data_IF_058021380955
#
_entry.id   IF_058021380955
#
_cell.length_a   1.000
_cell.length_b   1.000
_cell.length_c   1.000
_cell.angle_alpha   90.00
_cell.angle_beta   90.00
_cell.angle_gamma   90.00
#
_symmetry.space_group_name_H-M   'P 1'
#
loop_
_entity.id
_entity.type
_entity.pdbx_description
1 polymer ?
#
# COMPACT_ATOMS: atom_id res chain seq x y z
N UNK A 1 -2.62 -11.72 23.45
CA UNK A 1 -3.32 -12.88 23.09
C UNK A 1 -5.06 -12.67 22.45
N UNK A 2 -5.83 -12.66 23.53
CA UNK A 2 -7.46 -12.54 23.61
C UNK A 2 -7.67 -11.79 22.52
N UNK A 3 -6.54 -10.12 23.07
CA UNK A 3 -7.19 -9.03 21.56
C UNK A 3 -6.40 -9.55 20.11
N UNK A 4 -5.68 -10.41 19.94
CA UNK A 4 -5.67 -10.87 18.91
C UNK A 4 -6.12 -12.01 18.27
N UNK A 5 -7.17 -12.77 18.99
CA UNK A 5 -8.10 -13.47 18.83
C UNK A 5 -9.29 -12.37 18.35
N UNK A 6 -9.84 -11.79 19.00
CA UNK A 6 -10.36 -10.55 18.48
C UNK A 6 -10.64 -9.79 17.37
N UNK A 7 -9.33 -9.48 17.03
CA UNK A 7 -9.07 -8.98 16.06
C UNK A 7 -8.82 -10.27 14.58
N UNK A 8 -8.74 -11.06 14.81
CA UNK A 8 -8.48 -12.53 14.17
C UNK A 8 -10.12 -12.54 13.63
N UNK A 9 -11.02 -12.48 14.51
CA UNK A 9 -12.51 -12.73 14.50
C UNK A 9 -13.15 -11.83 13.51
N UNK A 10 -12.40 -10.55 13.74
CA UNK A 10 -12.71 -9.01 13.22
C UNK A 10 -12.73 -9.35 11.79
N UNK A 11 -11.46 -10.17 11.23
CA UNK A 11 -11.14 -10.21 10.31
C UNK A 11 -11.27 -10.97 9.50
N UNK A 12 -12.77 -11.82 10.09
CA UNK A 12 -13.41 -13.16 9.67
C UNK A 12 -12.10 -14.37 9.24
N UNK A 13 -11.40 -14.58 10.01
CA UNK A 13 -10.24 -15.25 10.01
C UNK A 13 -10.62 -16.57 11.24
N UNK A 14 -10.10 -17.92 11.44
CA UNK A 14 -10.41 -18.79 12.46
C UNK A 14 -9.04 -18.29 13.31
N UNK A 15 -9.53 -18.37 14.73
CA UNK A 15 -9.23 -17.43 15.97
C UNK A 15 -9.29 -18.37 16.98
N UNK A 16 -10.03 -19.52 17.27
CA UNK A 16 -10.11 -20.62 18.12
C UNK A 16 -9.77 -22.19 17.74
N UNK A 17 -8.13 -21.88 16.79
CA UNK A 17 -6.90 -22.91 16.03
C UNK A 17 -6.71 -22.02 15.49
N UNK A 18 -5.61 -23.31 15.38
CA UNK A 18 -4.29 -22.99 15.00
C UNK A 18 -3.76 -23.89 14.09
N UNK A 19 -3.08 -23.87 12.99
CA UNK A 19 -2.80 -25.18 11.77
C UNK A 19 -1.16 -25.16 11.63
N UNK A 20 -0.80 -24.58 13.07
CA UNK A 20 1.11 -24.99 13.03
C UNK A 20 1.03 -25.64 14.37
N UNK A 21 1.85 -26.52 14.56
CA UNK A 21 2.36 -27.29 15.79
C UNK A 21 0.93 -28.37 16.49
N UNK A 22 0.57 -28.76 15.62
CA UNK A 22 -0.54 -29.88 15.47
C UNK A 22 -0.38 -30.73 16.50
N UNK A 23 1.16 -31.35 16.38
CA UNK A 23 1.45 -32.53 17.07
C UNK A 23 1.66 -31.91 18.94
N UNK A 24 1.97 -30.67 19.54
CA UNK A 24 2.24 -29.71 20.54
C UNK A 24 0.83 -30.10 21.09
N UNK A 25 -0.35 -29.48 19.83
CA UNK A 25 -1.74 -28.83 20.02
C UNK A 25 -2.44 -29.72 20.58
N UNK A 26 -2.03 -31.17 20.48
CA UNK A 26 -2.87 -32.25 20.74
C UNK A 26 -2.41 -32.86 21.85
N UNK A 27 -0.96 -32.78 22.64
CA UNK A 27 -0.72 -33.17 23.52
C UNK A 27 -0.81 -32.18 25.06
N UNK A 28 -1.59 -32.82 26.41
CA UNK A 28 -1.36 -32.35 27.33
C UNK A 28 -0.36 -31.86 27.87
N UNK A 29 -0.13 -30.08 28.27
CA UNK A 29 0.48 -29.45 28.69
C UNK A 29 0.87 -29.93 30.25
N UNK A 30 2.06 -30.60 30.27
CA UNK A 30 2.77 -30.42 32.34
C UNK A 30 2.81 -29.05 32.54
N UNK A 31 2.72 -29.14 33.74
CA UNK A 31 2.27 -29.84 34.79
C UNK A 31 1.03 -29.89 34.99
N UNK A 32 -0.20 -29.11 33.85
CA UNK A 32 -1.62 -28.90 34.19
C UNK A 32 -2.41 -30.58 33.88
N UNK A 33 -1.51 -31.38 33.27
CA UNK A 33 -2.18 -32.96 33.18
C UNK A 33 -1.33 -33.84 33.67
N UNK A 34 -0.92 -33.36 35.59
CA UNK A 34 -0.26 -34.39 35.97
C UNK A 34 -2.05 -34.91 37.05
N UNK A 35 -1.57 -36.04 38.14
CA UNK A 35 -2.70 -36.51 38.63
C UNK A 35 -3.65 -35.17 39.45
N UNK A 36 -4.47 -35.73 39.94
CA UNK A 36 -5.24 -34.64 40.90
C UNK A 36 -4.18 -34.62 42.30
N UNK A 37 -3.21 -35.21 42.92
CA UNK A 37 -2.69 -35.28 43.84
C UNK A 37 -1.14 -34.54 43.52
N UNK A 38 -1.04 -33.86 42.03
CA UNK A 38 -0.72 -32.65 41.62
C UNK A 38 -1.04 -31.46 40.80
N UNK A 39 -1.87 -31.69 40.39
CA UNK A 39 -2.72 -30.19 39.90
C UNK A 39 -4.39 -30.64 40.54
N UNK A 40 -4.75 -29.43 42.12
CA UNK A 40 -5.78 -29.67 42.46
C UNK A 40 -6.82 -28.80 41.90
N UNK A 41 -6.33 -28.11 40.90
CA UNK A 41 -7.58 -27.25 40.02
C UNK A 41 -7.75 -28.22 39.12
N UNK A 42 -9.13 -28.37 38.56
CA UNK A 42 -9.92 -29.47 38.03
C UNK A 42 -10.01 -28.48 36.84
N UNK A 43 -10.41 -27.02 36.87
CA UNK A 43 -10.33 -26.25 35.56
C UNK A 43 -9.04 -26.51 34.88
N UNK A 44 -7.80 -26.00 35.03
CA UNK A 44 -6.42 -26.43 34.57
C UNK A 44 -6.64 -27.63 33.98
N UNK A 45 -6.66 -28.30 34.99
CA UNK A 45 -6.41 -29.97 34.12
C UNK A 45 -7.15 -30.25 33.04
N UNK A 46 -8.68 -30.28 33.02
CA UNK A 46 -9.52 -30.48 32.19
C UNK A 46 -9.33 -29.60 30.59
N UNK A 47 -8.53 -28.20 31.24
CA UNK A 47 -8.08 -27.57 29.90
C UNK A 47 -6.51 -27.95 29.86
N UNK A 48 -6.09 -29.09 30.02
CA UNK A 48 -4.60 -29.12 30.05
C UNK A 48 -3.87 -29.30 28.57
N UNK A 49 -4.95 -29.69 27.72
CA UNK A 49 -4.50 -29.82 25.96
C UNK A 49 -5.00 -28.28 25.52
N UNK A 50 -3.54 -27.85 24.61
CA UNK A 50 -3.58 -26.80 24.32
C UNK A 50 -4.72 -25.62 23.39
N UNK A 51 -5.13 -27.04 22.58
CA UNK A 51 -6.62 -26.89 21.88
C UNK A 51 -8.05 -26.22 22.68
N UNK A 52 -7.84 -26.85 23.82
CA UNK A 52 -9.24 -26.45 24.67
C UNK A 52 -8.48 -24.73 25.46
N UNK A 53 -8.11 -24.11 25.26
CA UNK A 53 -7.61 -23.22 25.64
C UNK A 53 -7.21 -21.89 24.88
N UNK A 54 -7.73 -22.31 23.42
CA UNK A 54 -8.20 -21.09 22.62
C UNK A 54 -9.21 -19.75 23.24
N UNK A 55 -10.24 -20.63 23.37
CA UNK A 55 -11.29 -19.93 24.31
C UNK A 55 -11.40 -19.79 25.81
N UNK A 56 -10.98 -18.54 25.78
CA UNK A 56 -10.72 -17.99 27.42
C UNK A 56 -11.51 -17.80 27.52
N UNK A 57 -13.56 -17.19 26.92
CA UNK A 57 -14.60 -17.04 27.92
C UNK A 57 -14.82 -18.42 28.43
N UNK A 58 -14.74 -19.46 27.63
CA UNK A 58 -14.71 -21.25 28.40
C UNK A 58 -14.48 -21.12 29.43
N UNK A 59 -13.08 -20.47 29.94
CA UNK A 59 -12.06 -20.46 31.07
C UNK A 59 -12.76 -20.12 32.51
N UNK A 60 -14.03 -19.05 31.98
CA UNK A 60 -14.46 -18.57 33.11
C UNK A 60 -14.33 -17.02 33.02
N UNK A 61 -13.46 -16.42 32.85
CA UNK A 61 -13.00 -15.16 32.70
C UNK A 61 -12.96 -14.16 31.72
N UNK A 62 -12.95 -12.66 31.66
CA UNK A 62 -13.31 -11.41 30.33
C UNK A 62 -12.75 -10.57 31.07
N UNK A 63 -12.03 -9.99 30.06
CA UNK A 63 -11.14 -8.49 30.13
C UNK A 63 -12.52 -7.31 30.37
N UNK A 64 -12.21 -6.25 30.90
CA UNK A 64 -12.83 -5.28 31.01
C UNK A 64 -13.29 -4.65 30.01
N UNK A 65 -11.97 -4.48 29.28
CA UNK A 65 -11.82 -4.08 27.91
C UNK A 65 -10.85 -4.54 27.07
N UNK A 66 -10.66 -4.56 25.33
CA UNK A 66 -9.90 -5.12 24.45
C UNK A 66 -9.62 -4.01 23.39
N UNK A 67 -8.91 -2.91 23.84
CA UNK A 67 -8.62 -1.89 23.49
C UNK A 67 -6.98 -1.95 23.47
N UNK A 68 -6.03 -1.58 22.26
CA UNK A 68 -5.06 -1.03 22.25
C UNK A 68 -4.08 0.89 21.94
N UNK A 69 -3.73 0.82 22.98
CA UNK A 69 -3.86 2.50 22.96
C UNK A 69 -4.67 3.25 23.18
N UNK A 70 -5.66 2.86 23.63
CA UNK A 70 -7.34 3.34 23.56
C UNK A 70 -7.82 3.17 22.22
N UNK A 71 -7.50 2.30 21.04
CA UNK A 71 -7.72 1.77 19.65
C UNK A 71 -8.76 0.50 19.54
N UNK A 72 -10.17 0.82 19.60
CA UNK A 72 -10.70 -0.15 18.98
C UNK A 72 -9.86 -1.25 18.64
N UNK A 73 -10.57 -2.79 18.21
CA UNK A 73 -10.25 -4.06 17.37
C UNK A 73 -10.51 -3.18 15.61
N UNK A 74 -11.59 -2.33 15.34
CA UNK A 74 -11.23 -2.30 13.92
C UNK A 74 -10.41 -1.26 13.85
N UNK A 75 -10.25 0.24 14.60
CA UNK A 75 -8.75 1.25 14.28
C UNK A 75 -7.75 0.68 14.09
N UNK A 76 -7.30 -0.67 15.19
CA UNK A 76 -6.28 -1.53 15.22
C UNK A 76 -6.06 -1.99 13.90
N UNK A 77 -7.11 -2.77 13.28
CA UNK A 77 -7.13 -3.69 11.80
C UNK A 77 -6.65 -2.76 10.90
N UNK A 78 -6.83 -1.08 10.64
CA UNK A 78 -7.07 -0.23 10.20
C UNK A 78 -5.79 0.25 10.13
N UNK A 79 -5.51 0.45 11.53
CA UNK A 79 -3.74 0.82 11.40
C UNK A 79 -2.76 0.07 11.42
N UNK A 80 -3.12 -1.03 11.28
CA UNK A 80 -1.99 -2.72 10.99
C UNK A 80 -2.19 -2.29 9.56
N UNK A 81 -3.82 -1.98 8.54
CA UNK A 81 -3.43 -2.18 7.01
C UNK A 81 -2.86 -0.56 6.44
N UNK A 82 -3.02 0.52 7.02
CA UNK A 82 -1.88 1.22 6.98
C UNK A 82 -0.03 1.44 7.19
N UNK A 83 -0.38 -0.05 8.30
CA UNK A 83 1.27 -0.02 8.49
C UNK A 83 1.86 -0.98 7.05
N UNK A 84 0.78 -2.08 6.44
CA UNK A 84 1.24 -2.81 5.77
C UNK A 84 1.08 -2.24 3.97
N UNK A 85 0.96 -1.10 4.10
CA UNK A 85 1.15 -0.10 2.61
C UNK A 85 1.92 0.34 2.57
N UNK A 86 3.35 0.11 3.54
CA UNK A 86 4.85 1.02 3.84
C UNK A 86 5.51 -0.06 3.35
N UNK A 87 6.60 0.17 2.49
CA UNK A 87 7.98 -0.80 2.10
C UNK A 87 8.21 -1.29 3.37
N UNK A 88 8.86 -2.05 3.96
CA UNK A 88 9.78 -2.38 5.24
C UNK A 88 10.78 -3.31 4.90
N UNK A 89 12.19 -3.00 5.57
CA UNK A 89 13.08 -4.30 5.41
C UNK A 89 12.98 -4.83 7.21
N UNK A 90 13.12 -6.04 6.90
CA UNK A 90 13.31 -6.92 8.17
C UNK A 90 14.75 -7.73 8.26
N UNK A 91 15.37 -7.47 9.59
CA UNK A 91 16.17 -8.16 10.38
C UNK A 91 15.45 -9.54 10.42
N UNK A 92 15.71 -10.40 10.07
CA UNK A 92 15.19 -11.89 10.16
C UNK A 92 16.12 -12.95 10.70
N UNK A 93 15.41 -13.04 12.03
CA UNK A 93 16.35 -13.99 13.11
C UNK A 93 15.73 -15.48 13.19
N UNK A 94 16.50 -16.30 13.36
CA UNK A 94 16.33 -17.92 14.05
C UNK A 94 17.12 -18.14 14.83
N UNK A 95 15.77 -17.95 16.07
CA UNK A 95 16.20 -18.42 17.52
C UNK A 95 16.07 -19.75 17.98
N UNK A 96 16.64 -20.21 18.58
CA UNK A 96 17.16 -21.14 19.85
C UNK A 96 17.38 -21.14 21.07
N UNK A 97 17.34 -21.96 21.44
CA UNK A 97 18.01 -22.10 23.00
C UNK A 97 19.24 -21.77 22.92
N UNK A 98 19.71 -20.90 23.63
CA UNK A 98 21.36 -20.64 24.34
C UNK A 98 21.86 -21.20 25.42
N UNK A 99 20.69 -21.33 26.64
CA UNK A 99 21.25 -21.73 27.62
C UNK A 99 21.48 -20.65 28.88
N UNK A 100 21.18 -19.99 28.53
CA UNK A 100 21.60 -18.78 29.25
C UNK A 100 20.78 -17.73 29.02
N UNK A 101 20.02 -16.45 29.54
CA UNK A 101 19.11 -15.12 28.92
C UNK A 101 20.73 -14.17 28.76
N UNK A 102 20.33 -13.75 27.81
CA UNK A 102 20.95 -12.41 26.90
C UNK A 102 20.78 -11.88 25.95
N UNK A 103 21.04 -10.41 26.28
CA UNK A 103 20.59 -9.27 25.06
C UNK A 103 21.27 -8.88 24.05
N UNK A 104 20.22 -9.05 22.87
CA UNK A 104 20.93 -8.98 21.56
C UNK A 104 20.63 -7.67 21.08
N UNK A 105 21.86 -7.41 20.81
CA UNK A 105 21.71 -5.82 20.01
C UNK A 105 22.54 -6.18 18.69
N UNK A 106 21.59 -4.78 18.22
CA UNK A 106 22.02 -5.68 16.57
C UNK A 106 22.41 -3.73 15.69
N UNK A 107 23.32 -3.25 14.90
CA UNK A 107 23.66 -2.74 14.52
C UNK A 107 23.50 -2.83 12.78
N UNK A 108 22.89 -1.76 12.11
CA UNK A 108 23.36 -2.07 10.38
C UNK A 108 24.21 -1.04 10.39
N UNK A 109 25.50 -2.04 9.19
CA UNK A 109 26.61 -1.02 8.88
C UNK A 109 26.62 -1.43 7.77
N UNK A 110 27.81 0.12 7.06
CA UNK A 110 28.05 0.01 5.65
C UNK A 110 29.32 -0.78 5.68
N UNK A 111 29.70 -1.16 4.01
CA UNK A 111 31.22 -1.32 3.77
C UNK A 111 31.81 -0.44 4.36
N UNK A 112 32.08 0.78 4.69
CA UNK A 112 32.72 2.05 5.34
C UNK A 112 32.40 1.70 6.13
N UNK A 113 32.13 0.43 7.36
CA UNK A 113 32.35 0.61 8.82
C UNK A 113 31.29 1.77 9.42
N UNK A 114 30.61 2.37 9.09
CA UNK A 114 29.88 3.33 9.48
C UNK A 114 28.41 2.38 9.98
N UNK A 115 28.30 2.67 11.15
CA UNK A 115 27.21 1.92 11.91
C UNK A 115 26.23 2.51 12.59
N UNK A 116 24.69 1.89 12.32
CA UNK A 116 24.05 2.69 13.32
C UNK A 116 22.83 1.68 14.14
N UNK A 117 22.62 2.16 15.56
CA UNK A 117 21.99 0.98 15.87
C UNK A 117 20.53 0.49 15.45
N UNK A 118 20.17 -0.30 15.31
CA UNK A 118 19.00 -1.05 14.42
C UNK A 118 18.15 -1.34 15.68
N UNK A 119 18.39 -2.00 16.53
CA UNK A 119 17.55 -2.72 17.91
C UNK A 119 18.26 -3.42 18.40
N UNK A 120 17.16 -4.02 19.63
CA UNK A 120 17.57 -4.63 20.61
C UNK A 120 16.39 -6.12 20.67
N UNK A 121 16.47 -7.05 21.00
CA UNK A 121 15.53 -8.20 21.75
C UNK A 121 16.59 -8.95 22.75
N UNK A 122 15.59 -9.41 23.49
CA UNK A 122 16.01 -10.29 24.48
C UNK A 122 15.36 -11.85 24.47
N UNK A 123 16.49 -12.91 24.66
CA UNK A 123 16.70 -14.02 24.79
C UNK A 123 16.03 -14.34 26.44
N UNK A 124 15.39 -15.01 26.76
CA UNK A 124 15.20 -15.92 27.76
C UNK A 124 15.55 -17.03 27.93
N UNK A 125 16.55 -17.73 28.77
CA UNK A 125 16.65 -19.36 28.94
C UNK A 125 17.64 -19.23 30.01
N UNK A 126 17.60 -20.79 30.86
CA UNK A 126 18.32 -21.58 31.59
C UNK A 126 19.17 -22.71 31.27
N UNK A 127 20.22 -22.79 32.05
CA UNK A 127 20.74 -24.39 32.25
C UNK A 127 19.64 -25.81 32.30
N UNK A 128 18.29 -25.20 32.63
CA UNK A 128 17.10 -26.17 33.15
C UNK A 128 16.19 -25.79 31.87
N UNK A 129 16.41 -25.02 31.23
CA UNK A 129 15.18 -24.81 29.69
C UNK A 129 14.81 -25.92 29.03
N UNK A 130 14.12 -26.25 28.51
CA UNK A 130 13.44 -27.35 27.76
C UNK A 130 14.34 -26.92 26.06
N UNK A 131 14.84 -27.71 25.95
CA UNK A 131 15.67 -27.33 23.99
C UNK A 131 14.48 -26.93 23.43
N UNK A 132 14.37 -25.53 23.08
CA UNK A 132 13.35 -25.06 21.80
C UNK A 132 14.31 -24.08 20.72
N UNK A 133 13.72 -24.64 19.54
CA UNK A 133 14.04 -23.60 18.34
C UNK A 133 12.62 -23.59 18.21
N UNK A 134 12.78 -21.86 17.07
CA UNK A 134 11.32 -21.45 16.54
C UNK A 134 11.54 -22.12 14.96
N UNK A 135 10.09 -22.69 14.53
CA UNK A 135 10.37 -22.91 13.07
C UNK A 135 10.25 -21.72 12.29
N UNK A 136 10.12 -20.55 12.56
CA UNK A 136 10.30 -19.42 11.36
C UNK A 136 11.23 -18.24 12.50
N UNK A 137 11.25 -17.87 11.45
CA UNK A 137 12.12 -16.22 11.66
C UNK A 137 11.31 -15.42 12.63
N UNK A 138 11.96 -14.60 13.78
CA UNK A 138 11.81 -13.56 13.79
C UNK A 138 12.15 -12.27 13.11
N UNK A 139 11.16 -11.40 13.11
CA UNK A 139 10.96 -10.66 12.26
C UNK A 139 11.56 -9.01 12.95
N UNK A 140 12.28 -8.03 12.79
CA UNK A 140 12.44 -7.26 13.46
C UNK A 140 12.52 -5.58 12.42
N UNK A 141 11.54 -4.96 12.28
CA UNK A 141 11.89 -4.04 11.26
C UNK A 141 12.99 -2.52 11.57
N UNK A 142 13.32 -3.33 10.34
CA UNK A 142 14.86 -2.04 10.82
C UNK A 142 14.91 -1.05 9.48
N UNK A 143 14.25 -0.37 8.78
CA UNK A 143 13.51 0.16 8.13
C UNK A 143 13.58 1.35 8.37
N UNK A 144 13.77 1.81 9.23
CA UNK A 144 14.46 3.52 9.86
C UNK A 144 16.11 3.60 10.25
N UNK A 145 16.64 2.22 10.78
CA UNK A 145 18.01 2.33 10.71
C UNK A 145 18.85 2.44 9.41
N UNK A 146 18.43 1.49 8.25
CA UNK A 146 18.48 1.90 7.18
C UNK A 146 18.31 3.50 6.81
N UNK A 147 17.25 4.18 6.59
CA UNK A 147 17.05 5.33 6.16
C UNK A 147 17.84 6.23 6.58
N UNK A 148 18.08 5.95 7.84
CA UNK A 148 18.68 7.06 9.19
C UNK A 148 20.02 6.91 8.44
N UNK A 149 20.85 5.74 7.54
CA UNK A 149 22.36 5.89 7.04
C UNK A 149 22.59 6.56 5.52
N UNK A 150 21.05 7.14 4.94
CA UNK A 150 21.00 7.56 4.09
C UNK A 150 20.88 6.61 2.52
N UNK A 151 20.76 5.03 3.29
CA UNK A 151 20.56 4.27 2.04
C UNK A 151 18.84 3.91 1.95
N UNK A 152 18.72 3.68 0.70
CA UNK A 152 17.46 3.29 -0.05
C UNK A 152 16.81 2.04 0.54
N UNK A 153 15.82 1.88 0.85
CA UNK A 153 15.30 0.17 0.85
C UNK A 153 15.40 -0.97 -0.33
N UNK A 154 15.80 -0.12 -1.12
CA UNK A 154 16.59 -1.22 -2.47
C UNK A 154 17.70 -1.57 -2.42
N UNK A 155 18.51 -1.17 -1.39
CA UNK A 155 20.06 -1.03 -1.93
C UNK A 155 20.34 -2.73 -1.37
N UNK A 156 19.48 -3.29 -0.66
CA UNK A 156 19.50 -4.59 -0.04
C UNK A 156 20.20 -5.42 -1.13
N UNK A 157 19.09 -5.32 -2.77
CA UNK A 157 19.36 -5.68 -3.82
C UNK A 157 20.59 -5.40 -4.01
N UNK A 158 21.35 -4.27 -4.21
CA UNK A 158 22.64 -4.29 -5.08
C UNK A 158 23.64 -4.93 -4.37
N UNK A 159 24.52 -5.90 -4.95
CA UNK A 159 25.60 -6.79 -4.42
C UNK A 159 27.17 -5.81 -4.53
N UNK A 160 27.01 -4.19 -4.92
CA UNK A 160 28.13 -3.11 -4.85
C UNK A 160 28.12 -2.84 -3.66
N UNK A 161 27.04 -2.25 -2.91
CA UNK A 161 26.80 -1.35 -1.79
C UNK A 161 26.22 -2.52 -0.62
N UNK A 162 26.38 -4.03 -0.37
CA UNK A 162 25.43 -4.26 1.02
C UNK A 162 25.98 -3.95 2.15
N UNK A 163 24.82 -3.24 2.96
CA UNK A 163 24.75 -3.54 4.07
C UNK A 163 24.86 -4.49 5.01
N UNK A 164 25.32 -4.63 5.83
CA UNK A 164 25.53 -6.05 7.05
C UNK A 164 24.68 -5.43 8.06
N UNK A 165 24.40 -6.53 9.00
CA UNK A 165 24.06 -7.00 10.43
C UNK A 165 25.04 -7.11 11.46
N UNK A 166 26.05 -6.14 12.36
CA UNK A 166 26.34 -6.60 13.07
C UNK A 166 26.03 -7.06 14.83
N UNK A 167 25.97 -8.10 15.25
CA UNK A 167 25.11 -8.42 16.29
C UNK A 167 26.33 -8.44 17.48
N UNK A 168 25.85 -7.87 18.63
CA UNK A 168 26.34 -8.30 19.76
C UNK A 168 25.50 -8.87 21.02
N UNK A 169 25.86 -10.17 21.49
CA UNK A 169 25.36 -10.77 22.42
C UNK A 169 25.75 -10.84 23.47
N UNK A 170 25.52 -9.96 24.60
CA UNK A 170 25.60 -9.76 26.19
C UNK A 170 24.43 -10.72 27.15
N UNK A 171 25.02 -11.74 27.61
CA UNK A 171 24.58 -13.19 29.02
C UNK A 171 24.12 -11.66 29.99
N UNK A 172 23.13 -12.43 30.78
CA UNK A 172 22.59 -11.77 31.62
C UNK A 172 24.18 -11.31 32.58
N UNK A 173 24.66 -12.23 32.86
CA UNK A 173 25.39 -12.12 33.91
C UNK A 173 26.68 -11.34 33.02
N UNK A 174 27.04 -10.62 32.46
CA UNK A 174 27.62 -9.55 31.85
C UNK A 174 28.78 -10.54 30.56
N UNK A 175 28.71 -11.41 30.28
CA UNK A 175 29.51 -12.76 29.43
C UNK A 175 29.33 -12.15 27.67
N UNK A 176 30.25 -11.86 27.31
CA UNK A 176 29.89 -11.59 25.65
C UNK A 176 29.69 -13.01 25.29
N UNK A 177 28.40 -13.40 24.12
CA UNK A 177 28.59 -14.28 23.78
C UNK A 177 29.16 -14.42 22.60
N UNK A 178 29.81 -14.97 21.69
CA UNK A 178 29.95 -15.45 20.63
C UNK A 178 28.88 -15.19 19.48
N UNK A 179 29.40 -14.64 18.61
CA UNK A 179 28.22 -14.04 17.16
C UNK A 179 27.42 -15.13 16.86
N UNK A 180 28.04 -16.45 17.24
CA UNK A 180 27.99 -18.21 16.25
C UNK A 180 26.94 -18.23 17.46
N UNK A 181 26.50 -18.05 18.31
CA UNK A 181 25.27 -18.12 19.23
C UNK A 181 24.03 -18.28 18.96
N UNK A 182 23.81 -17.13 17.93
CA UNK A 182 22.49 -17.55 16.92
C UNK A 182 23.00 -17.65 15.65
N UNK A 183 22.23 -18.26 14.91
CA UNK A 183 22.59 -17.90 13.54
C UNK A 183 23.05 -16.53 12.27
N UNK A 184 22.89 -16.32 11.90
CA UNK A 184 23.32 -15.12 10.68
C UNK A 184 22.05 -14.49 10.48
N UNK A 185 21.42 -13.58 10.62
CA UNK A 185 20.28 -12.98 10.19
C UNK A 185 20.22 -12.59 9.11
N UNK A 186 19.43 -12.77 8.34
CA UNK A 186 18.62 -12.70 7.36
C UNK A 186 17.85 -11.45 6.80
N UNK A 187 18.15 -10.55 5.98
CA UNK A 187 17.51 -9.59 5.34
C UNK A 187 15.88 -10.07 4.99
N UNK A 188 15.33 -9.59 4.98
CA UNK A 188 14.12 -9.51 4.25
C UNK A 188 12.78 -7.99 3.96
N UNK A 189 13.14 -7.92 2.53
CA UNK A 189 12.55 -6.83 2.09
C UNK A 189 11.04 -7.47 1.62
N UNK A 190 9.95 -6.15 2.59
CA UNK A 190 8.47 -6.75 2.35
C UNK A 190 7.85 -5.56 1.80
N UNK A 191 7.51 -5.20 0.30
CA UNK A 191 6.67 -4.41 -0.56
C UNK A 191 5.70 -4.13 -0.25
N UNK A 192 4.64 -3.00 0.09
CA UNK A 192 3.73 -2.79 0.36
C UNK A 192 2.44 -3.69 0.06
N UNK A 193 1.24 -3.45 0.56
CA UNK A 193 0.49 -5.17 0.34
C UNK A 193 -0.51 -3.74 -0.49
N UNK A 194 0.32 -3.85 -1.81
CA UNK A 194 -0.96 -3.19 -3.06
C UNK A 194 -1.72 -4.95 -3.24
N UNK A 195 -3.26 -4.50 -3.58
CA UNK A 195 -3.89 -6.18 -4.31
C UNK A 195 -3.49 -6.07 -5.78
N UNK A 196 -2.62 -7.32 -5.49
CA UNK A 196 -2.25 -8.15 -7.00
C UNK A 196 -1.02 -7.54 -7.95
N UNK A 197 -0.16 -8.15 -7.08
CA UNK A 197 1.46 -7.97 -7.92
C UNK A 197 0.87 -9.23 -9.29
N UNK A 198 0.43 -8.47 -10.20
CA UNK A 198 1.09 -9.59 -11.39
C UNK A 198 2.65 -8.93 -11.47
N UNK A 199 3.51 -10.27 -11.61
CA UNK A 199 4.91 -10.24 -12.10
C UNK A 199 4.78 -9.51 -14.01
N UNK A 200 5.50 -8.49 -13.51
CA UNK A 200 6.24 -8.00 -14.72
C UNK A 200 7.47 -7.43 -14.10
N UNK A 201 7.96 -8.28 -15.17
CA UNK A 201 9.31 -8.53 -15.11
C UNK A 201 10.33 -7.28 -15.29
N UNK A 202 11.61 -7.37 -14.83
CA UNK A 202 12.75 -6.05 -14.35
C UNK A 202 12.73 -5.53 -16.00
N UNK A 203 11.55 -4.85 -16.68
CA UNK A 203 11.73 -3.92 -17.77
C UNK A 203 12.50 -2.54 -16.70
N UNK A 204 14.00 -2.30 -16.74
CA UNK A 204 14.40 -1.25 -16.82
C UNK A 204 13.48 0.27 -16.59
N UNK A 205 13.46 0.68 -15.70
CA UNK A 205 12.40 1.73 -16.18
C UNK A 205 12.98 2.68 -16.95
N UNK A 206 12.36 2.52 -18.07
CA UNK A 206 12.49 3.35 -19.47
C UNK A 206 12.06 5.26 -19.36
N UNK A 207 12.48 5.89 -19.10
CA UNK A 207 12.30 7.25 -19.27
C UNK A 207 10.53 7.50 -19.86
N UNK A 208 9.51 7.64 -18.93
CA UNK A 208 7.95 7.26 -20.10
C UNK A 208 7.37 6.04 -20.13
N UNK A 209 8.12 5.41 -19.12
CA UNK A 209 6.88 3.98 -18.97
C UNK A 209 5.67 4.65 -17.84
N UNK A 210 4.73 3.86 -18.05
CA UNK A 210 3.08 4.23 -17.30
C UNK A 210 2.93 3.22 -16.94
N UNK A 211 3.06 2.54 -15.40
CA UNK A 211 2.94 1.59 -13.86
C UNK A 211 1.44 1.97 -13.72
N UNK A 212 1.15 0.50 -13.03
CA UNK A 212 -0.17 0.90 -12.45
C UNK A 212 0.25 1.29 -11.30
N UNK A 213 -0.57 2.68 -10.77
CA UNK A 213 -0.44 3.09 -9.36
C UNK A 213 0.15 2.20 -8.39
N UNK A 214 -0.39 0.75 -8.14
CA UNK A 214 -1.07 0.27 -6.77
C UNK A 214 1.02 -0.78 -7.28
N UNK A 215 1.31 -0.66 -8.12
CA UNK A 215 2.89 -1.12 -8.03
C UNK A 215 4.30 -0.09 -8.04
N UNK A 216 3.51 0.87 -7.66
CA UNK A 216 4.59 1.96 -7.58
C UNK A 216 5.38 1.94 -6.31
N UNK A 217 6.98 1.68 -6.96
CA UNK A 217 7.89 2.37 -5.35
C UNK A 217 7.80 3.66 -4.74
N UNK A 218 8.37 3.16 -3.55
CA UNK A 218 8.11 4.89 -2.72
C UNK A 218 9.21 5.59 -3.15
N UNK A 219 10.08 5.32 -4.10
CA UNK A 219 11.47 5.99 -4.45
C UNK A 219 10.55 6.59 -5.80
N UNK A 220 9.82 5.88 -6.69
CA UNK A 220 8.73 6.53 -7.87
C UNK A 220 7.72 7.34 -7.37
N UNK A 221 7.25 6.62 -6.52
CA UNK A 221 5.94 7.89 -5.91
C UNK A 221 6.88 9.52 -4.83
N UNK A 222 7.93 9.00 -4.33
CA UNK A 222 8.54 10.38 -3.27
C UNK A 222 9.05 11.39 -5.06
N UNK A 223 9.34 10.72 -5.97
CA UNK A 223 10.15 11.29 -7.37
C UNK A 223 8.64 11.87 -8.06
N UNK A 224 8.10 11.33 -8.09
CA UNK A 224 6.55 11.53 -8.68
C UNK A 224 5.97 12.97 -8.12
N UNK A 225 5.93 12.71 -6.48
CA UNK A 225 5.36 13.65 -5.88
C UNK A 225 6.40 15.09 -6.29
N UNK A 226 7.28 14.80 -6.10
CA UNK A 226 8.47 16.79 -5.96
C UNK A 226 8.32 16.79 -7.49
N UNK A 227 8.55 16.05 -8.30
CA UNK A 227 8.08 16.32 -9.79
C UNK A 227 6.54 16.99 -9.96
N UNK A 228 5.54 16.58 -9.63
CA UNK A 228 4.13 17.05 -9.59
C UNK A 228 3.98 18.44 -9.07
N UNK A 229 4.85 18.56 -7.76
CA UNK A 229 4.91 20.04 -6.34
C UNK A 229 5.54 21.06 -7.21
N UNK A 230 6.55 20.32 -8.70
CA UNK A 230 7.67 21.97 -9.23
C UNK A 230 6.40 21.82 -9.70
N UNK A 231 5.57 20.93 -11.03
CA UNK A 231 4.74 21.54 -12.07
C UNK A 231 3.85 22.32 -11.31
N UNK A 232 3.43 22.36 -10.01
CA UNK A 232 2.15 23.16 -9.71
C UNK A 232 2.63 24.45 -9.11
N UNK A 233 3.95 24.75 -8.94
CA UNK A 233 4.89 26.28 -8.89
C UNK A 233 4.98 26.79 -10.20
N UNK A 234 5.00 26.07 -11.09
CA UNK A 234 5.32 26.49 -12.53
C UNK A 234 4.08 27.65 -12.86
N UNK A 235 4.83 28.40 -13.00
CA UNK A 235 3.75 29.66 -14.05
C UNK A 235 3.79 29.65 -15.14
N UNK A 236 4.84 29.23 -16.27
CA UNK A 236 4.82 29.14 -17.74
C UNK A 236 3.85 28.01 -18.43
N UNK A 237 3.97 28.11 -19.43
CA UNK A 237 2.68 27.58 -20.20
C UNK A 237 3.00 26.18 -20.54
N UNK A 238 4.14 25.21 -19.34
CA UNK A 238 3.82 24.04 -19.20
C UNK A 238 3.46 23.66 -17.52
N UNK A 239 3.40 24.67 -17.01
CA UNK A 239 3.14 24.64 -15.46
C UNK A 239 1.03 24.13 -15.25
N UNK A 240 0.86 23.58 -14.20
CA UNK A 240 -0.38 22.77 -13.81
C UNK A 240 -1.13 23.75 -14.28
N UNK A 241 -1.51 25.26 -14.12
CA UNK A 241 -2.77 25.74 -14.33
C UNK A 241 -3.42 25.54 -15.81
N UNK A 242 -2.06 25.82 -16.97
CA UNK A 242 -1.53 26.43 -17.81
C UNK A 242 -2.33 24.95 -18.78
N UNK A 243 -1.68 23.88 -18.00
CA UNK A 243 -2.54 22.46 -18.57
C UNK A 243 -3.74 22.06 -17.62
N UNK A 244 -3.99 22.43 -17.03
CA UNK A 244 -5.41 22.19 -16.52
C UNK A 244 -6.54 22.84 -17.48
N UNK A 245 -6.40 24.17 -17.49
CA UNK A 245 -7.17 24.79 -18.92
C UNK A 245 -7.66 24.61 -19.75
N UNK A 246 -6.84 23.53 -20.53
CA UNK A 246 -6.74 22.73 -22.28
C UNK A 246 -8.37 22.05 -21.92
N UNK A 247 -8.57 21.58 -20.77
CA UNK A 247 -9.89 20.84 -20.85
C UNK A 247 -11.05 21.23 -20.62
N UNK A 248 -11.03 22.25 -19.53
CA UNK A 248 -12.46 23.11 -19.55
C UNK A 248 -12.46 24.40 -19.39
N UNK A 249 -12.52 24.94 -17.83
CA UNK A 249 -12.06 26.81 -17.23
C UNK A 249 -10.69 26.46 -17.12
N UNK A 250 -10.56 28.14 -17.53
CA UNK A 250 -10.73 28.78 -18.28
C UNK A 250 -10.82 28.26 -19.40
N UNK A 251 -11.98 29.04 -20.63
CA UNK A 251 -12.20 28.03 -21.99
C UNK A 251 -10.90 28.90 -22.99
N UNK A 252 -10.73 28.02 -23.82
CA UNK A 252 -9.54 28.55 -24.36
C UNK A 252 -9.99 28.33 -26.27
N UNK A 253 -11.13 27.40 -26.34
CA UNK A 253 -11.26 27.46 -27.90
C UNK A 253 -12.25 28.41 -28.55
N UNK A 254 -12.35 28.40 -29.74
CA UNK A 254 -13.46 29.43 -30.09
C UNK A 254 -14.73 28.65 -31.06
N UNK A 255 -15.77 29.16 -31.19
CA UNK A 255 -16.65 28.54 -32.35
C UNK A 255 -16.29 28.52 -33.24
N UNK A 256 -17.05 27.73 -34.37
CA UNK A 256 -16.58 27.91 -36.08
C UNK A 256 -16.78 29.81 -36.43
N UNK A 257 -17.75 30.33 -36.31
CA UNK A 257 -18.17 31.41 -35.97
C UNK A 257 -17.49 32.28 -35.22
N UNK A 258 -16.43 32.05 -34.23
CA UNK A 258 -15.39 33.05 -33.80
C UNK A 258 -15.96 33.72 -32.39
N UNK A 259 -17.45 33.26 -32.58
CA UNK A 259 -18.22 34.06 -31.33
C UNK A 259 -18.13 33.94 -30.22
N UNK A 260 -18.03 32.32 -30.01
CA UNK A 260 -18.23 32.53 -28.73
C UNK A 260 -16.99 31.26 -28.13
N UNK A 261 -16.70 31.31 -26.76
CA UNK A 261 -15.21 30.56 -26.12
C UNK A 261 -15.86 29.71 -25.41
N UNK A 262 -15.24 28.23 -25.99
CA UNK A 262 -16.09 27.09 -25.22
C UNK A 262 -14.60 26.27 -25.02
N UNK A 263 -15.17 25.16 -23.75
CA UNK A 263 -13.69 24.45 -23.43
C UNK A 263 -13.58 23.87 -24.72
N UNK A 264 -11.84 22.94 -24.79
CA UNK A 264 -11.02 22.54 -26.02
C UNK A 264 -11.11 21.25 -25.84
N UNK A 265 -11.71 20.45 -24.51
CA UNK A 265 -11.57 18.97 -24.83
C UNK A 265 -13.14 18.07 -26.27
N UNK A 266 -12.74 17.05 -26.41
CA UNK A 266 -13.28 16.20 -27.42
C UNK A 266 -14.38 15.34 -26.76
N UNK A 267 -15.13 15.58 -26.26
CA UNK A 267 -16.50 14.27 -25.53
C UNK A 267 -17.20 14.25 -26.95
N UNK A 268 -18.29 13.37 -26.72
CA UNK A 268 -19.25 12.63 -27.59
C UNK A 268 -18.89 12.31 -29.02
N UNK A 269 -17.13 12.57 -29.40
CA UNK A 269 -16.60 12.40 -31.14
C UNK A 269 -16.16 11.29 -31.05
N UNK A 270 -15.69 10.56 -31.98
CA UNK A 270 -14.23 9.68 -32.29
C UNK A 270 -13.29 10.03 -32.28
N UNK A 271 -13.04 11.45 -31.92
CA UNK A 271 -11.73 12.01 -31.51
C UNK A 271 -11.52 12.22 -30.30
N UNK A 272 -12.43 12.04 -29.07
CA UNK A 272 -12.11 11.31 -27.46
C UNK A 272 -10.78 10.96 -27.51
N UNK A 273 -10.60 9.81 -27.96
CA UNK A 273 -9.03 8.94 -26.91
C UNK A 273 -8.09 9.62 -27.66
N UNK A 274 -8.37 10.08 -28.72
CA UNK A 274 -7.01 10.88 -29.25
C UNK A 274 -7.01 12.28 -28.76
N UNK A 275 -7.56 13.40 -28.37
CA UNK A 275 -7.65 14.33 -27.60
C UNK A 275 -7.21 14.06 -26.43
N UNK A 276 -7.31 13.24 -25.56
CA UNK A 276 -7.32 12.78 -24.23
C UNK A 276 -5.42 12.09 -24.15
N UNK A 277 -5.52 11.32 -24.76
CA UNK A 277 -4.27 10.32 -24.81
C UNK A 277 -3.01 11.74 -25.41
N UNK A 278 -3.20 12.84 -25.93
CA UNK A 278 -2.30 13.87 -25.87
C UNK A 278 -2.55 15.17 -24.78
N UNK A 279 -3.90 15.25 -24.04
CA UNK A 279 -3.62 15.86 -22.88
C UNK A 279 -2.91 15.24 -21.89
N UNK A 280 -3.46 14.22 -21.43
CA UNK A 280 -2.28 13.42 -20.75
C UNK A 280 -0.86 12.92 -20.95
N UNK A 281 -0.18 13.01 -22.18
CA UNK A 281 1.29 13.27 -22.54
C UNK A 281 2.07 14.48 -22.24
N UNK A 282 0.98 15.71 -22.64
CA UNK A 282 1.45 17.16 -22.09
C UNK A 282 1.61 17.43 -20.74
N UNK A 283 0.90 16.59 -19.78
CA UNK A 283 1.37 16.50 -18.21
C UNK A 283 2.18 15.75 -17.88
N UNK A 284 2.37 14.63 -18.89
CA UNK A 284 3.30 13.65 -18.64
C UNK A 284 5.03 14.30 -18.60
N UNK A 285 5.02 14.83 -19.93
CA UNK A 285 6.00 15.84 -20.28
C UNK A 285 6.57 16.99 -19.60
N UNK A 286 5.83 17.52 -18.49
CA UNK A 286 5.55 18.42 -17.30
C UNK A 286 6.46 17.54 -16.77
N UNK A 287 5.77 16.73 -16.33
CA UNK A 287 6.61 16.20 -15.21
C UNK A 287 8.04 15.71 -15.62
N UNK A 288 7.81 15.04 -16.58
CA UNK A 288 9.34 14.78 -17.02
C UNK A 288 10.24 15.98 -17.31
N UNK A 289 10.10 16.65 -17.36
CA UNK A 289 10.99 18.78 -17.57
C UNK A 289 11.27 18.85 -16.12
N UNK A 290 10.52 18.27 -14.97
CA UNK A 290 10.77 18.31 -13.57
C UNK A 290 11.40 17.30 -12.44
N UNK A 291 11.90 16.45 -13.93
CA UNK A 291 12.78 15.59 -13.00
C UNK A 291 11.68 13.94 -12.70
N UNK A 292 10.59 13.66 -13.23
CA UNK A 292 10.09 12.47 -13.14
C UNK A 292 10.32 11.25 -13.94
N UNK A 293 11.13 10.04 -13.10
CA UNK A 293 11.68 9.19 -13.92
C UNK A 293 10.88 8.29 -15.02
N UNK A 294 9.19 8.04 -13.71
CA UNK A 294 8.23 7.10 -14.88
C UNK A 294 7.13 8.21 -15.75
N UNK A 295 6.38 7.72 -16.39
CA UNK A 295 5.28 8.16 -17.05
C UNK A 295 4.09 8.22 -16.26
N UNK A 296 3.21 9.07 -16.31
CA UNK A 296 1.84 9.35 -15.76
C UNK A 296 1.23 7.56 -15.42
N UNK A 297 1.24 7.36 -13.85
CA UNK A 297 1.31 6.19 -13.57
C UNK A 297 -0.22 6.08 -14.11
N UNK A 298 -0.87 5.08 -14.12
CA UNK A 298 -2.27 4.43 -14.60
C UNK A 298 -2.96 3.96 -13.07
N UNK A 299 -4.24 4.63 -12.83
CA UNK A 299 -4.87 3.90 -11.69
C UNK A 299 -6.20 2.34 -12.38
N UNK A 300 -6.04 1.39 -12.33
CA UNK A 300 -6.55 0.41 -12.98
C UNK A 300 -7.91 -0.08 -12.21
N UNK A 301 -9.31 0.52 -12.99
CA UNK A 301 -10.76 0.64 -11.63
C UNK A 301 -11.28 -0.19 -12.70
N UNK A 302 -10.86 -0.77 -13.69
CA UNK A 302 -11.58 -2.28 -14.13
C UNK A 302 -11.55 -3.00 -13.10
N UNK A 303 -10.77 -3.29 -12.43
CA UNK A 303 -10.18 -4.68 -10.97
C UNK A 303 -11.05 -4.39 -10.23
N UNK A 304 -11.17 -4.63 -8.97
CA UNK A 304 -12.43 -4.60 -8.12
C UNK A 304 -10.91 -3.79 -6.38
N UNK A 305 -11.42 -2.51 -6.47
CA UNK A 305 -10.56 -1.98 -5.35
C UNK A 305 -11.86 -1.45 -3.89
N UNK A 306 -11.42 -1.00 -2.88
CA UNK A 306 -12.38 -0.83 -1.61
C UNK A 306 -11.96 0.89 -1.54
N UNK A 307 -10.71 1.46 -1.95
CA UNK A 307 -10.21 2.88 -1.62
C UNK A 307 -10.30 3.27 -2.97
N UNK A 308 -9.47 4.84 -3.29
CA UNK A 308 -9.03 4.83 -3.92
C UNK A 308 -7.34 4.92 -4.03
N UNK A 309 -6.92 4.88 -4.55
CA UNK A 309 -5.17 4.95 -4.65
C UNK A 309 -5.02 5.59 -3.67
N UNK A 310 -3.54 5.00 -2.54
CA UNK A 310 -2.80 5.48 -1.60
C UNK A 310 -2.17 7.24 -1.90
N UNK A 311 -1.71 7.12 -3.08
CA UNK A 311 -0.91 8.27 -3.85
C UNK A 311 -2.01 9.15 -3.72
N UNK A 312 -3.16 9.15 -3.74
CA UNK A 312 -4.39 10.18 -3.96
C UNK A 312 -5.02 10.86 -2.64
N UNK A 313 -4.77 9.80 -2.07
CA UNK A 313 -5.17 10.11 -0.32
C UNK A 313 -4.91 9.97 0.67
N UNK A 314 -3.66 10.04 0.89
CA UNK A 314 -2.64 10.44 1.68
C UNK A 314 -2.23 11.82 2.03
N UNK A 315 -2.70 12.29 3.16
CA UNK A 315 -3.04 13.75 3.92
C UNK A 315 -1.58 14.53 3.81
N UNK A 316 -0.76 14.06 4.36
CA UNK A 316 0.78 14.29 4.55
C UNK A 316 1.56 14.52 3.37
N UNK A 317 1.46 16.13 3.07
CA UNK A 317 2.90 16.38 2.09
C UNK A 317 2.57 15.96 0.43
N UNK A 318 1.39 15.34 0.47
CA UNK A 318 0.74 15.23 -0.78
C UNK A 318 0.28 15.98 -2.03
N UNK A 319 1.00 16.57 -3.11
CA UNK A 319 0.89 17.29 -4.42
C UNK A 319 -0.50 16.71 -5.10
N UNK A 320 -0.89 15.38 -4.91
CA UNK A 320 -1.60 14.30 -5.40
C UNK A 320 -3.28 14.71 -4.62
N UNK A 321 -3.15 14.94 -3.73
CA UNK A 321 -4.73 14.66 -2.44
C UNK A 321 -5.78 16.00 -3.48
N UNK A 322 -5.31 17.29 -3.52
CA UNK A 322 -6.21 18.39 -4.28
C UNK A 322 -5.12 19.28 -5.51
N UNK A 323 -5.54 19.78 -6.18
CA UNK A 323 -4.93 20.91 -6.44
C UNK A 323 -5.90 22.13 -6.70
N UNK A 324 -5.17 23.02 -6.44
CA UNK A 324 -5.54 24.75 -6.73
C UNK A 324 -6.61 25.03 -8.10
N UNK A 325 -7.63 25.65 -8.05
CA UNK A 325 -8.19 26.29 -9.07
C UNK A 325 -7.71 27.61 -9.14
N UNK A 326 -6.66 27.94 -9.71
CA UNK A 326 -6.58 29.74 -9.46
C UNK A 326 -6.79 30.62 -10.05
N UNK A 327 -7.55 30.27 -11.31
CA UNK A 327 -8.03 31.60 -12.26
C UNK A 327 -8.96 32.13 -11.69
N UNK A 328 -9.66 31.60 -10.44
CA UNK A 328 -10.87 31.55 -9.81
C UNK A 328 -10.74 33.27 -8.98
N UNK A 329 -9.39 33.01 -8.29
CA UNK A 329 -9.05 34.12 -7.62
C UNK A 329 -9.41 33.90 -6.17
N UNK A 330 -10.31 32.95 -5.55
CA UNK A 330 -10.59 32.47 -4.29
C UNK A 330 -9.37 31.05 -4.57
N UNK A 331 -8.69 31.25 -3.07
CA UNK A 331 -7.93 29.76 -2.64
C UNK A 331 -9.53 28.80 -2.55
N UNK A 332 -9.03 28.29 -3.72
CA UNK A 332 -9.87 26.72 -3.76
C UNK A 332 -9.37 25.87 -4.52
N UNK A 333 -9.69 24.65 -3.63
CA UNK A 333 -9.17 23.51 -4.17
C UNK A 333 -10.23 22.76 -4.68
N UNK A 334 -9.41 21.78 -5.53
CA UNK A 334 -10.24 20.83 -5.96
C UNK A 334 -10.64 19.42 -4.65
N UNK A 335 -12.70 18.83 -5.03
CA UNK A 335 -12.59 18.16 -3.74
C UNK A 335 -13.61 16.70 -4.37
N UNK A 336 -13.15 15.90 -3.53
CA UNK A 336 -13.68 14.66 -3.73
C UNK A 336 -15.29 14.19 -3.00
N UNK A 337 -16.09 13.86 -3.58
CA UNK A 337 -17.30 12.99 -2.65
C UNK A 337 -17.52 11.37 -3.57
N UNK A 338 -16.32 10.27 -3.25
CA UNK A 338 -16.87 9.10 -4.08
C UNK A 338 -18.12 8.53 -3.42
N UNK A 339 -18.76 7.75 -4.26
CA UNK A 339 -20.15 7.62 -4.75
C UNK A 339 -19.70 6.28 -3.26
N UNK A 340 -20.79 4.99 -2.94
CA UNK A 340 -20.89 3.87 -2.41
C UNK A 340 -20.83 3.12 -3.78
N UNK A 341 -21.24 3.20 -4.40
CA UNK A 341 -21.21 2.64 -5.75
C UNK A 341 -20.04 2.18 -6.90
N UNK A 342 -19.13 3.13 -6.29
CA UNK A 342 -18.03 3.18 -6.97
C UNK A 342 -17.36 1.92 -6.37
N UNK A 343 -17.15 1.65 -5.22
CA UNK A 343 -16.68 0.70 -4.89
C UNK A 343 -17.05 -0.62 -4.37
N UNK A 344 -18.78 -0.91 -4.69
CA UNK A 344 -19.59 -1.85 -4.30
C UNK A 344 -20.47 -1.99 -6.05
N UNK A 345 -19.93 -2.77 -6.48
CA UNK A 345 -20.71 -3.66 -7.29
C UNK A 345 -22.26 -4.26 -7.00
N UNK A 346 -23.30 -3.97 -7.10
CA UNK A 346 -24.66 -4.00 -6.06
C UNK A 346 -25.06 -5.30 -6.75
N UNK A 347 -25.32 -5.71 -8.31
CA UNK A 347 -25.81 -6.26 -9.25
C UNK A 347 -25.28 -7.96 -9.86
N UNK A 348 -23.98 -8.01 -9.74
CA UNK A 348 -23.63 -8.83 -10.52
C UNK A 348 -22.21 -9.97 -10.23
N UNK A 349 -21.72 -10.36 -8.87
CA UNK A 349 -21.02 -11.36 -8.52
C UNK A 349 -19.40 -10.67 -8.28
N UNK A 350 -18.70 -11.36 -8.52
CA UNK A 350 -16.87 -11.22 -8.61
C UNK A 350 -16.12 -10.45 -9.61
N UNK A 351 -17.66 -10.09 -10.17
CA UNK A 351 -17.10 -8.97 -11.36
C UNK A 351 -17.37 -7.77 -11.60
N UNK A 352 -16.48 -6.10 -11.50
CA UNK A 352 -17.19 -5.38 -11.32
C UNK A 352 -17.55 -4.56 -12.53
N UNK A 353 -18.37 -3.71 -12.09
CA UNK A 353 -19.58 -2.97 -12.95
C UNK A 353 -18.24 -2.68 -14.44
N UNK A 354 -17.40 -1.89 -14.39
CA UNK A 354 -16.27 -1.30 -14.84
C UNK A 354 -15.40 -2.60 -15.88
N UNK A 355 -15.22 -3.53 -15.25
CA UNK A 355 -14.66 -4.85 -16.25
C UNK A 355 -15.74 -5.33 -16.78
N UNK A 356 -17.05 -5.18 -16.65
CA UNK A 356 -17.91 -5.51 -17.76
C UNK A 356 -18.09 -4.72 -18.76
N UNK A 357 -18.06 -3.26 -18.51
CA UNK A 357 -18.94 -2.68 -19.58
C UNK A 357 -17.63 -2.30 -20.48
N UNK A 358 -15.71 -2.51 -19.88
CA UNK A 358 -14.66 -2.24 -20.80
C UNK A 358 -14.87 -3.35 -21.43
N UNK A 359 -15.12 -4.73 -21.21
CA UNK A 359 -15.07 -6.05 -21.75
C UNK A 359 -16.04 -5.50 -22.85
N UNK A 360 -17.25 -4.91 -22.84
CA UNK A 360 -18.10 -4.99 -23.59
C UNK A 360 -17.43 -4.38 -24.76
N UNK A 361 -17.17 -3.14 -24.49
CA UNK A 361 -16.21 -1.89 -25.37
C UNK A 361 -15.00 -3.14 -26.12
N UNK A 362 -14.08 -3.61 -25.13
CA UNK A 362 -12.97 -4.41 -26.17
C UNK A 362 -13.37 -5.72 -27.03
N UNK A 363 -14.83 -6.26 -27.01
CA UNK A 363 -15.96 -6.65 -27.73
C UNK A 363 -16.11 -5.95 -29.40
N UNK A 364 -15.92 -5.10 -29.11
CA UNK A 364 -16.13 -4.15 -30.46
C UNK A 364 -15.03 -3.96 -31.16
N UNK A 365 -15.22 -4.37 -32.52
CA UNK A 365 -14.26 -4.25 -34.13
C UNK A 365 -14.43 -3.19 -34.83
N UNK A 366 -15.07 -2.60 -34.48
CA UNK A 366 -15.08 -1.20 -35.29
C UNK A 366 -14.77 -0.03 -34.14
N UNK A 367 -13.51 0.78 -34.81
CA UNK A 367 -13.53 1.67 -33.81
C UNK A 367 -14.87 2.88 -33.12
N UNK A 368 -15.79 3.13 -33.86
CA UNK A 368 -16.48 4.32 -33.77
C UNK A 368 -17.53 3.53 -32.81
N UNK A 369 -17.99 2.25 -32.77
CA UNK A 369 -18.47 1.27 -31.87
C UNK A 369 -17.90 0.96 -30.65
N UNK A 370 -16.84 0.71 -30.29
CA UNK A 370 -15.92 0.76 -28.95
C UNK A 370 -16.11 2.26 -28.88
N UNK A 371 -15.98 3.32 -29.55
CA UNK A 371 -15.53 4.41 -28.57
C UNK A 371 -16.56 4.78 -28.02
N UNK A 372 -17.83 4.57 -28.39
CA UNK A 372 -19.26 5.09 -27.38
C UNK A 372 -19.11 4.49 -26.18
N UNK A 373 -18.66 3.12 -25.88
CA UNK A 373 -19.10 2.48 -25.03
C UNK A 373 -17.65 2.36 -24.02
N UNK A 374 -16.12 2.49 -24.83
CA UNK A 374 -15.30 3.43 -23.80
C UNK A 374 -15.59 4.68 -23.28
N UNK A 375 -15.84 5.96 -24.02
CA UNK A 375 -16.53 6.64 -23.61
C UNK A 375 -17.40 7.08 -22.10
N UNK A 376 -17.89 6.06 -22.20
CA UNK A 376 -19.28 6.02 -21.50
C UNK A 376 -18.83 5.53 -20.10
N UNK A 377 -18.01 4.45 -20.15
CA UNK A 377 -17.28 3.75 -18.89
C UNK A 377 -16.71 4.81 -18.02
N UNK A 378 -15.67 5.30 -19.27
CA UNK A 378 -14.54 6.70 -18.51
C UNK A 378 -15.57 7.66 -18.05
N UNK A 379 -16.70 7.98 -18.35
CA UNK A 379 -17.72 9.17 -17.67
C UNK A 379 -18.04 8.39 -16.69
N UNK A 380 -18.28 7.37 -16.01
CA UNK A 380 -19.08 6.93 -14.69
C UNK A 380 -17.64 7.12 -13.63
N UNK A 381 -16.75 7.28 -13.77
CA UNK A 381 -15.22 7.17 -12.93
C UNK A 381 -15.70 8.71 -12.71
N UNK A 382 -15.46 9.80 -13.44
CA UNK A 382 -15.90 11.27 -13.19
C UNK A 382 -16.94 11.43 -12.74
N UNK A 383 -18.18 10.00 -12.62
CA UNK A 383 -18.90 10.72 -11.76
C UNK A 383 -19.18 10.31 -10.24
N UNK A 384 -18.71 9.25 -10.02
CA UNK A 384 -18.35 8.61 -9.32
C UNK A 384 -17.57 8.81 -7.78
N UNK A 385 -16.56 9.73 -8.73
CA UNK A 385 -15.17 9.82 -8.06
C UNK A 385 -15.44 11.29 -7.03
N UNK A 386 -16.34 12.32 -8.68
CA UNK A 386 -16.62 13.69 -8.16
C UNK A 386 -18.12 13.76 -6.73
N UNK A 387 -18.55 12.79 -7.31
CA UNK A 387 -19.76 13.08 -6.65
C UNK A 387 -20.49 14.13 -6.78
N UNK A 388 -21.39 14.98 -5.84
CA UNK A 388 -22.16 15.58 -6.00
C UNK A 388 -21.13 17.30 -5.33
N UNK A 389 -20.05 17.10 -5.54
CA UNK A 389 -19.37 18.35 -5.36
C UNK A 389 -19.10 18.78 -6.99
N UNK A 390 -19.11 20.32 -6.85
CA UNK A 390 -18.93 21.43 -7.78
C UNK A 390 -17.20 21.33 -8.32
N UNK A 391 -16.27 21.30 -7.35
CA UNK A 391 -15.08 21.80 -7.93
C UNK A 391 -14.44 20.53 -7.92
N UNK A 392 -14.84 19.60 -8.53
CA UNK A 392 -14.90 17.83 -8.88
C UNK A 392 -14.28 17.55 -10.08
N UNK A 393 -14.29 16.07 -9.88
CA UNK A 393 -14.01 15.12 -11.13
C UNK A 393 -15.41 15.05 -12.06
N UNK A 394 -16.64 15.08 -11.20
CA UNK A 394 -17.83 14.96 -11.60
C UNK A 394 -18.21 16.46 -12.74
N UNK A 395 -17.24 17.29 -12.51
CA UNK A 395 -17.84 18.59 -13.78
C UNK A 395 -16.40 19.26 -14.86
N UNK A 396 -16.72 18.70 -16.09
CA UNK A 396 -16.28 19.19 -17.07
C UNK A 396 -15.34 20.68 -17.08
N UNK A 397 -15.99 21.80 -16.33
CA UNK A 397 -14.87 22.75 -15.82
C UNK A 397 -13.99 22.32 -14.96
N UNK A 398 -13.88 21.42 -13.94
CA UNK A 398 -13.14 21.36 -13.11
C UNK A 398 -12.30 20.34 -13.13
N UNK A 399 -12.53 18.97 -13.43
CA UNK A 399 -12.20 17.95 -13.08
C UNK A 399 -10.65 17.71 -13.55
N UNK A 400 -9.98 18.53 -14.41
CA UNK A 400 -8.42 18.55 -14.68
C UNK A 400 -8.05 19.16 -13.73
N UNK A 401 -8.01 19.86 -12.97
CA UNK A 401 -7.34 20.35 -11.69
C UNK A 401 -7.05 19.31 -10.79
N UNK A 402 -7.98 18.35 -10.77
CA UNK A 402 -7.92 17.14 -9.59
C UNK A 402 -6.34 16.17 -10.09
N UNK A 403 -5.79 16.07 -9.74
CA UNK A 403 -4.38 14.85 -9.77
C UNK A 403 -4.64 13.90 -10.48
N UNK A 404 -5.83 13.38 -10.14
CA UNK A 404 -6.56 12.02 -10.31
C UNK A 404 -6.91 12.08 -11.42
N UNK A 405 -7.34 12.64 -11.85
CA UNK A 405 -7.85 13.25 -13.41
C UNK A 405 -6.62 12.22 -14.60
N UNK A 406 -5.74 12.72 -14.17
CA UNK A 406 -4.08 11.92 -15.15
C UNK A 406 -3.90 10.33 -15.08
N UNK A 407 -3.96 10.08 -13.65
CA UNK A 407 -4.22 9.08 -13.35
C UNK A 407 -5.77 7.65 -13.97
N UNK A 408 -5.97 8.79 -14.38
CA UNK A 408 -7.88 7.97 -14.67
C UNK A 408 -7.66 7.75 -16.07
N UNK A 409 -7.30 9.15 -16.87
CA UNK A 409 -6.94 9.15 -18.20
C UNK A 409 -5.81 8.15 -18.63
N UNK A 410 -4.96 8.32 -17.77
CA UNK A 410 -3.92 6.97 -17.92
C UNK A 410 -3.85 5.56 -18.20
N UNK A 411 -5.06 5.24 -17.30
CA UNK A 411 -5.67 3.81 -17.58
C UNK A 411 -6.76 3.84 -19.06
N UNK A 412 -7.78 5.03 -19.06
CA UNK A 412 -8.48 5.33 -20.37
C UNK A 412 -7.69 5.15 -21.75
N UNK A 413 -6.12 5.56 -21.29
CA UNK A 413 -5.17 5.48 -22.90
C UNK A 413 -4.75 4.16 -23.01
N UNK A 414 -4.49 3.87 -22.02
CA UNK A 414 -4.18 1.95 -21.63
C UNK A 414 -5.46 1.16 -22.14
N UNK A 415 -6.79 1.51 -22.11
CA UNK A 415 -7.58 0.24 -22.26
C UNK A 415 -7.74 0.51 -23.96
N UNK A 416 -7.61 1.81 -24.68
CA UNK A 416 -7.39 2.27 -25.84
C UNK A 416 -6.27 1.52 -26.84
N UNK A 417 -5.14 1.45 -25.68
CA UNK A 417 -3.82 0.20 -26.29
C UNK A 417 -4.22 -1.20 -26.05
N UNK A 418 -4.61 -1.34 -25.13
CA UNK A 418 -5.29 -2.59 -25.08
C UNK A 418 -6.29 -2.93 -26.36
N UNK A 419 -7.15 -2.57 -26.68
CA UNK A 419 -7.11 -2.11 -28.24
C UNK A 419 -6.82 -2.69 -29.39
N UNK A 420 -6.06 -1.80 -29.10
CA UNK A 420 -5.23 -1.74 -30.02
C UNK A 420 -4.39 -3.04 -30.86
N UNK A 421 -4.00 -3.67 -29.76
CA UNK A 421 -2.92 -4.42 -29.79
C UNK A 421 -3.64 -6.17 -30.09
#
# INVERSE_FOLDING_TARGET
WAMWQALQKHRNQPYNKAYCALEQMSKPMKPFSFDENFNLNSVTHDHSTPNSVFDYEGLGYAYDNLEFDGHSIAELDDMIRVSKNKDRIFAAFLLHGIGTSADVHFSVCTSADHCVKAGLFFVLGSNLEMPWAFDRLYKYDISHAVKNLGLDLEDVFQAQEPFYLKLDIVAVNGTVLPSSAIPAPTLIYKPAAATGHHEEGDHTGGSGVRKNVDSLTPTEIANLRDALRQVQEDSSSHGYQALAAYHGLPPMCKSKDGTTTLACCAHGMPTFPHWHRLFTKQMEDALALKGARIGMPYWDWTTQFKALPSLVTETENNPFLQGDIKFMNINLHTTRDPMDYLFKDPELGEKSFFYRHVLYALEQTDFCDFEIQFEMSHNTVHNWVGGSSKFSMSTLDYTSYDPLFYLHHSNTDRIWAIWQA
#
